data_IF_740667696289
#
_entry.id   IF_740667696289
#
_cell.length_a   1.000
_cell.length_b   1.000
_cell.length_c   1.000
_cell.angle_alpha   90.00
_cell.angle_beta   90.00
_cell.angle_gamma   90.00
#
_symmetry.space_group_name_H-M   'P 1'
#
loop_
_entity.id
_entity.type
_entity.pdbx_description
1 polymer ?
#
# COMPACT_ATOMS: atom_id res chain seq x y z
N UNK A 1 -2.03 -8.69 -3.42
CA UNK A 1 -1.94 -7.36 -4.11
C UNK A 1 -3.13 -7.01 -4.92
N UNK A 2 -3.69 -7.74 -6.00
CA UNK A 2 -4.77 -7.70 -6.90
C UNK A 2 -6.30 -6.85 -6.00
N UNK A 3 -6.34 -7.15 -5.13
CA UNK A 3 -7.66 -6.25 -4.46
C UNK A 3 -6.96 -4.89 -3.89
N UNK A 4 -6.27 -4.55 -3.41
CA UNK A 4 -5.51 -3.54 -2.85
C UNK A 4 -5.71 -2.59 -4.26
N UNK A 5 -5.02 -3.12 -5.30
CA UNK A 5 -4.86 -2.27 -6.46
C UNK A 5 -6.42 -2.01 -7.13
N UNK A 6 -7.14 -2.56 -7.39
CA UNK A 6 -8.59 -2.50 -7.32
C UNK A 6 -9.40 -1.36 -6.40
N UNK A 7 -8.87 -1.33 -5.73
CA UNK A 7 -9.53 -0.65 -4.45
C UNK A 7 -8.74 0.85 -5.01
N UNK A 8 -7.61 0.99 -4.38
CA UNK A 8 -7.19 2.26 -5.10
C UNK A 8 -7.60 2.81 -6.53
N UNK A 9 -7.83 1.60 -7.30
CA UNK A 9 -8.50 2.57 -8.50
C UNK A 9 -10.04 3.48 -8.56
N UNK A 10 -10.67 2.65 -7.16
CA UNK A 10 -12.16 3.27 -6.89
C UNK A 10 -12.08 4.49 -6.50
N UNK A 11 -11.47 4.60 -5.25
CA UNK A 11 -10.92 5.36 -3.91
C UNK A 11 -9.69 5.85 -3.72
N UNK A 12 -10.23 7.40 -3.28
CA UNK A 12 -8.51 7.98 -2.97
C UNK A 12 -7.96 7.24 -1.28
N UNK A 13 -7.04 6.66 -1.19
CA UNK A 13 -6.27 6.11 -0.30
C UNK A 13 -5.71 8.10 1.17
N UNK A 14 -6.21 7.56 1.83
CA UNK A 14 -5.71 8.91 3.22
C UNK A 14 -4.91 8.37 3.89
N UNK A 15 -5.18 7.29 4.11
CA UNK A 15 -4.07 6.52 5.21
C UNK A 15 -4.05 4.82 5.55
N UNK A 16 -2.96 3.60 5.85
CA UNK A 16 -3.71 2.49 6.25
C UNK A 16 -2.93 2.57 7.24
N UNK A 17 -2.85 1.39 7.74
CA UNK A 17 -2.62 0.70 9.19
C UNK A 17 -2.01 -1.00 8.95
N UNK A 18 -1.08 -1.18 9.37
CA UNK A 18 -0.61 -2.74 8.92
C UNK A 18 -0.71 -3.49 10.16
N UNK A 19 -1.21 -3.97 10.75
CA UNK A 19 -1.53 -4.79 12.49
C UNK A 19 -0.53 -6.14 12.49
N UNK A 20 -0.79 -6.44 13.29
CA UNK A 20 -0.56 -8.44 13.71
C UNK A 20 0.36 -8.92 12.86
N UNK A 21 1.41 -7.82 12.62
CA UNK A 21 3.20 -8.48 12.45
C UNK A 21 3.62 -9.10 13.76
N UNK A 22 3.94 -10.20 13.91
CA UNK A 22 4.60 -10.76 14.56
C UNK A 22 5.92 -11.42 14.69
N UNK A 23 6.93 -10.45 14.39
CA UNK A 23 8.12 -11.39 14.05
C UNK A 23 8.98 -12.07 14.65
N UNK A 24 9.16 -13.18 14.17
CA UNK A 24 9.99 -14.65 14.77
C UNK A 24 11.38 -14.68 14.27
N UNK A 25 12.27 -14.31 15.42
CA UNK A 25 13.67 -14.66 15.03
C UNK A 25 13.79 -15.78 14.08
N UNK A 26 14.87 -15.69 13.20
CA UNK A 26 15.10 -16.73 11.90
C UNK A 26 14.06 -16.81 11.21
N UNK A 27 12.71 -16.27 11.18
CA UNK A 27 11.95 -16.29 10.27
C UNK A 27 11.98 -15.14 9.09
N UNK A 28 12.75 -14.57 8.65
CA UNK A 28 12.65 -13.68 8.18
C UNK A 28 11.46 -13.10 6.63
N UNK A 29 10.75 -14.35 6.23
CA UNK A 29 9.91 -14.06 5.23
C UNK A 29 8.92 -13.38 5.64
N UNK A 30 8.03 -13.52 6.83
CA UNK A 30 7.05 -12.72 6.74
C UNK A 30 6.94 -11.50 7.32
N UNK A 31 8.33 -11.01 7.79
CA UNK A 31 8.60 -9.37 7.67
C UNK A 31 9.16 -9.05 6.64
N UNK A 32 10.23 -9.93 5.55
CA UNK A 32 9.72 -8.98 4.54
C UNK A 32 8.54 -8.85 3.51
N UNK A 33 7.77 -9.82 3.38
CA UNK A 33 6.16 -9.71 2.86
C UNK A 33 5.71 -8.49 3.76
N UNK A 34 5.54 -8.41 5.17
CA UNK A 34 4.73 -6.67 5.69
C UNK A 34 5.68 -5.66 5.29
N UNK A 35 6.66 -5.92 5.26
CA UNK A 35 7.87 -4.63 4.82
C UNK A 35 6.98 -4.08 2.90
N UNK A 36 7.24 -5.31 1.89
CA UNK A 36 7.00 -5.39 0.34
C UNK A 36 5.48 -4.68 0.48
N UNK A 37 4.56 -5.32 1.33
CA UNK A 37 3.01 -4.65 0.89
C UNK A 37 3.02 -3.39 1.68
N UNK A 38 3.52 -2.78 3.18
CA UNK A 38 3.60 -1.51 3.30
C UNK A 38 3.81 -0.53 2.41
N UNK A 39 5.23 -0.96 1.80
CA UNK A 39 5.80 0.20 0.32
C UNK A 39 4.66 0.00 -0.49
N UNK A 40 4.55 -1.07 -0.96
CA UNK A 40 2.98 -1.22 -2.43
C UNK A 40 1.91 -0.77 -1.83
N UNK A 41 1.29 -0.16 -0.40
CA UNK A 41 0.22 0.93 -0.22
C UNK A 41 1.04 1.99 -0.17
N UNK A 42 2.26 2.61 0.44
CA UNK A 42 2.23 3.66 0.06
C UNK A 42 2.56 4.74 -1.53
N UNK A 43 3.00 3.31 -2.15
CA UNK A 43 2.83 3.62 -3.76
C UNK A 43 2.02 3.83 -4.14
N UNK A 44 0.84 3.08 -3.83
CA UNK A 44 -1.06 3.47 -4.33
C UNK A 44 -1.71 4.47 -3.64
N UNK A 45 -1.26 4.91 -2.31
CA UNK A 45 -1.94 6.05 -1.89
C UNK A 45 -1.09 7.76 -2.11
N UNK A 46 0.42 7.59 -2.61
CA UNK A 46 0.91 8.70 -3.50
C UNK A 46 0.59 8.79 -4.88
N UNK A 47 0.08 7.71 -5.65
CA UNK A 47 -0.64 7.46 -7.08
C UNK A 47 -1.71 8.85 -7.36
N UNK A 48 -2.34 9.00 -6.13
CA UNK A 48 -3.29 9.92 -5.91
C UNK A 48 -3.17 11.43 -7.04
N UNK A 49 -1.67 11.78 -6.32
CA UNK A 49 -1.47 12.78 -6.46
C UNK A 49 -1.30 13.44 -8.07
N UNK A 50 -1.04 12.47 -8.85
CA UNK A 50 -1.10 12.42 -10.14
C UNK A 50 -2.13 12.44 -11.23
N UNK A 51 -3.33 11.96 -10.92
CA UNK A 51 -4.82 11.89 -11.13
C UNK A 51 -5.68 13.29 -10.77
N UNK A 52 -5.44 13.67 -9.39
CA UNK A 52 -6.16 15.27 -9.50
C UNK A 52 -4.89 16.26 -10.44
N UNK A 53 -3.95 16.26 -10.59
CA UNK A 53 -3.01 17.26 -11.94
C UNK A 53 -3.32 16.89 -12.83
N UNK A 54 -4.05 15.99 -13.53
CA UNK A 54 -4.26 15.63 -14.77
C UNK A 54 -5.89 15.96 -15.36
N UNK A 55 -6.51 15.63 -14.38
CA UNK A 55 -7.86 16.30 -14.09
C UNK A 55 -8.10 18.35 -14.54
N UNK A 56 -6.50 18.33 -14.24
CA UNK A 56 -6.78 19.94 -14.12
C UNK A 56 -6.02 20.57 -15.15
N UNK A 57 -5.98 20.21 -16.29
CA UNK A 57 -5.29 20.20 -17.42
C UNK A 57 -6.66 20.11 -18.55
#
# INVERSE_FOLDING_TARGET
LRLIRAVSEKCRIRGFDVVELSPIPGLVAPDFLAAKLTYRMMGYASTDLKKSKLKRR
#
